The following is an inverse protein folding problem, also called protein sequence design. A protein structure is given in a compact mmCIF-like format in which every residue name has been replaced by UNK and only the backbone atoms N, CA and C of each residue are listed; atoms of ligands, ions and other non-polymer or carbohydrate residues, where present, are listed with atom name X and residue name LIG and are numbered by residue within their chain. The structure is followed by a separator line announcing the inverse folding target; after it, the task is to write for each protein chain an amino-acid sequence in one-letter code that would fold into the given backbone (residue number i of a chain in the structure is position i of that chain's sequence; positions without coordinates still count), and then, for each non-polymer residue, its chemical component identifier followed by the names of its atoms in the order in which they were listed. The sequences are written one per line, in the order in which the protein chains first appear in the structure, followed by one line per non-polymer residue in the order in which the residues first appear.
data_IF_097764871010
#
_entry.id   IF_097764871010
#
_cell.length_a   1.000
_cell.length_b   1.000
_cell.length_c   1.000
_cell.angle_alpha   90.00
_cell.angle_beta   90.00
_cell.angle_gamma   90.00
#
_symmetry.space_group_name_H-M   'P 1'
#
loop_
_entity.id
_entity.type
_entity.pdbx_description
1 polymer ?
#
# COMPACT_ATOMS: atom_id res chain seq x y z
N UNK A 1 -5.33 -29.06 3.77
CA UNK A 1 -6.57 -29.78 4.02
C UNK A 1 -7.85 -29.87 3.01
N UNK A 2 -8.66 -30.87 2.66
CA UNK A 2 -9.40 -31.02 2.15
C UNK A 2 -11.16 -30.91 2.61
N UNK A 3 -11.68 -30.17 2.19
CA UNK A 3 -13.38 -30.56 2.57
C UNK A 3 -14.31 -30.48 1.30
N UNK A 4 -15.18 -31.77 2.00
CA UNK A 4 -16.30 -32.74 0.89
C UNK A 4 -17.23 -31.08 0.00
N UNK A 5 -17.37 -31.05 -1.18
CA UNK A 5 -18.26 -29.70 -0.85
C UNK A 5 -19.27 -30.30 -2.33
N UNK A 6 -20.60 -29.75 -2.06
CA UNK A 6 -21.22 -29.89 -3.26
C UNK A 6 -21.28 -28.04 -4.13
N UNK A 7 -21.24 -28.69 -5.13
CA UNK A 7 -20.82 -27.78 -6.48
C UNK A 7 -22.10 -27.49 -7.08
N UNK A 8 -22.98 -26.59 -7.20
CA UNK A 8 -23.48 -25.89 -8.10
C UNK A 8 -23.71 -25.36 -9.26
N UNK A 9 -23.20 -25.44 -10.63
CA UNK A 9 -23.17 -24.72 -11.83
C UNK A 9 -24.09 -24.13 -12.16
N UNK A 10 -23.70 -23.00 -12.84
CA UNK A 10 -24.83 -22.32 -13.14
C UNK A 10 -25.49 -22.74 -14.48
N UNK A 11 -25.39 -23.92 -15.23
CA UNK A 11 -26.54 -24.56 -15.09
C UNK A 11 -27.82 -25.43 -14.82
N UNK A 12 -27.74 -25.57 -13.47
CA UNK A 12 -28.65 -25.82 -12.46
C UNK A 12 -28.30 -27.01 -12.02
N UNK A 13 -27.02 -27.85 -12.83
CA UNK A 13 -26.76 -29.11 -12.52
C UNK A 13 -25.99 -29.19 -10.66
N UNK A 14 -25.86 -29.98 -10.03
CA UNK A 14 -25.16 -30.33 -9.16
C UNK A 14 -24.18 -31.13 -9.12
N UNK A 15 -23.03 -30.90 -8.47
CA UNK A 15 -21.94 -32.35 -8.65
C UNK A 15 -21.24 -32.04 -7.06
N UNK A 16 -20.69 -33.17 -7.08
CA UNK A 16 -19.54 -33.23 -5.35
C UNK A 16 -18.04 -33.21 -5.44
N UNK A 17 -17.71 -32.91 -5.03
CA UNK A 17 -15.97 -32.55 -5.14
C UNK A 17 -15.37 -32.08 -3.81
N UNK A 18 -13.79 -31.90 -4.06
CA UNK A 18 -13.28 -31.58 -3.06
C UNK A 18 -12.55 -29.88 -2.65
N UNK A 19 -12.67 -29.50 -2.07
CA UNK A 19 -12.58 -27.62 -1.26
C UNK A 19 -11.31 -27.97 -0.90
N UNK A 20 -9.99 -26.89 -1.51
CA UNK A 20 -9.07 -26.76 -0.42
C UNK A 20 -8.80 -25.27 -0.62
N UNK A 21 -8.00 -24.63 0.23
CA UNK A 21 -7.83 -23.66 0.43
C UNK A 21 -5.87 -23.51 0.04
N UNK A 22 -5.36 -22.88 -0.62
CA UNK A 22 -3.96 -22.29 -0.48
C UNK A 22 -3.57 -20.86 -0.75
N UNK A 23 -2.75 -20.95 -0.63
CA UNK A 23 -1.68 -19.67 -0.54
C UNK A 23 -2.30 -18.59 -2.49
N UNK A 24 -2.69 -19.30 -3.61
CA UNK A 24 -3.37 -18.81 -4.39
C UNK A 24 -4.76 -18.69 -4.39
N UNK A 25 -5.41 -19.11 -2.97
CA UNK A 25 -7.01 -19.25 -3.20
C UNK A 25 -7.98 -20.41 -2.80
N UNK A 26 -9.11 -20.62 -3.29
CA UNK A 26 -9.75 -22.22 -2.98
C UNK A 26 -9.45 -22.36 -4.63
N UNK A 27 -9.33 -23.43 -4.38
CA UNK A 27 -9.03 -24.52 -4.99
C UNK A 27 -9.92 -25.77 -5.39
N UNK A 28 -10.79 -25.74 -6.38
CA UNK A 28 -11.50 -27.41 -6.34
C UNK A 28 -10.55 -28.46 -6.82
N UNK A 29 -10.46 -29.35 -6.38
CA UNK A 29 -9.95 -30.77 -6.38
C UNK A 29 -10.98 -32.18 -7.32
N UNK A 30 -10.32 -32.65 -8.06
CA UNK A 30 -11.44 -33.40 -8.86
C UNK A 30 -10.96 -34.51 -8.39
N UNK A 31 -12.61 -35.00 -8.28
CA UNK A 31 -12.94 -36.58 -8.29
C UNK A 31 -12.83 -37.29 -9.41
N UNK A 32 -12.03 -37.60 -9.75
CA UNK A 32 -11.37 -37.89 -11.12
C UNK A 32 -12.11 -38.13 -12.87
N UNK A 33 -12.86 -37.19 -12.66
CA UNK A 33 -13.82 -36.69 -14.16
C UNK A 33 -14.46 -35.33 -13.94
N UNK A 34 -13.91 -34.14 -13.50
CA UNK A 34 -14.67 -33.27 -13.17
C UNK A 34 -13.47 -31.62 -13.66
N UNK A 35 -13.36 -31.54 -14.49
CA UNK A 35 -13.05 -30.30 -15.28
C UNK A 35 -14.75 -29.04 -15.52
N UNK A 36 -13.99 -28.51 -13.61
CA UNK A 36 -14.83 -27.13 -13.47
C UNK A 36 -14.08 -26.01 -13.84
N UNK A 37 -14.60 -25.43 -14.89
CA UNK A 37 -13.12 -24.07 -14.96
C UNK A 37 -13.78 -23.48 -13.94
N UNK A 38 -12.41 -23.00 -13.00
CA UNK A 38 -12.50 -21.93 -11.53
C UNK A 38 -13.11 -20.70 -11.62
N UNK A 39 -12.54 -19.96 -12.90
CA UNK A 39 -13.15 -18.80 -12.92
C UNK A 39 -14.14 -18.59 -14.10
N UNK A 40 -15.26 -19.47 -14.02
CA UNK A 40 -16.70 -18.98 -14.17
C UNK A 40 -17.20 -18.77 -13.39
N UNK A 41 -17.65 -17.67 -13.40
CA UNK A 41 -18.98 -16.74 -12.68
C UNK A 41 -20.27 -17.49 -12.40
N UNK A 42 -20.43 -17.51 -11.24
CA UNK A 42 -21.81 -18.27 -10.66
C UNK A 42 -21.56 -19.69 -10.26
N UNK A 43 -20.78 -19.98 -10.02
CA UNK A 43 -20.82 -21.08 -9.13
C UNK A 43 -20.47 -20.90 -7.79
N UNK A 44 -21.28 -21.79 -7.00
CA UNK A 44 -21.53 -21.76 -5.76
C UNK A 44 -20.94 -23.47 -5.34
N UNK A 45 -20.58 -23.02 -4.07
CA UNK A 45 -20.32 -24.15 -3.33
C UNK A 45 -20.98 -24.31 -1.59
N UNK A 46 -20.97 -25.44 -1.17
CA UNK A 46 -21.49 -26.05 0.03
C UNK A 46 -20.58 -26.92 0.54
N UNK A 47 -20.08 -27.04 1.97
CA UNK A 47 -19.40 -27.70 2.63
C UNK A 47 -20.12 -28.77 3.23
N UNK A 48 -19.87 -30.43 3.22
CA UNK A 48 -20.70 -31.47 3.62
C UNK A 48 -20.17 -31.81 4.90
N UNK A 49 -20.86 -32.09 5.98
CA UNK A 49 -20.57 -31.92 7.12
C UNK A 49 -19.65 -31.08 7.67
N UNK A 50 -19.62 -30.44 7.94
CA UNK A 50 -18.76 -28.82 7.98
C UNK A 50 -18.64 -29.34 9.54
N UNK A 51 -19.07 -29.63 10.67
CA UNK A 51 -18.86 -29.90 12.40
C UNK A 51 -18.26 -30.92 11.96
N UNK A 52 -17.49 -32.04 10.77
CA UNK A 52 -16.49 -32.87 11.12
C UNK A 52 -14.80 -31.92 11.10
N UNK A 53 -14.83 -30.84 11.30
CA UNK A 53 -13.67 -30.09 10.65
C UNK A 53 -13.46 -28.73 11.58
N UNK A 54 -12.12 -29.06 12.17
CA UNK A 54 -11.80 -28.27 13.56
C UNK A 54 -11.72 -26.72 13.19
N UNK A 55 -11.32 -26.37 11.62
CA UNK A 55 -10.95 -25.14 11.60
C UNK A 55 -12.38 -24.64 11.14
N UNK A 56 -13.47 -25.11 10.56
CA UNK A 56 -14.48 -24.56 10.21
C UNK A 56 -15.72 -24.49 11.71
N UNK A 57 -15.58 -22.71 11.53
CA UNK A 57 -16.63 -22.26 12.57
C UNK A 57 -17.82 -22.06 12.06
N UNK A 58 -19.11 -22.10 12.69
CA UNK A 58 -20.24 -21.57 12.57
C UNK A 58 -21.11 -21.67 10.48
N UNK A 59 -20.72 -22.65 10.03
CA UNK A 59 -20.86 -23.10 8.75
C UNK A 59 -21.78 -24.30 8.69
N UNK A 60 -22.80 -23.97 7.84
CA UNK A 60 -23.71 -24.92 8.10
C UNK A 60 -24.35 -25.73 6.99
N UNK A 61 -24.43 -26.79 6.76
CA UNK A 61 -24.15 -27.60 4.88
C UNK A 61 -25.51 -26.46 3.88
N UNK A 62 -26.23 -26.03 4.89
CA UNK A 62 -27.54 -25.01 3.67
C UNK A 62 -26.88 -23.81 3.55
N UNK A 63 -25.34 -23.44 4.12
CA UNK A 63 -24.70 -22.11 3.51
C UNK A 63 -23.81 -22.34 2.05
N UNK A 64 -24.44 -21.64 1.10
CA UNK A 64 -23.44 -21.92 0.10
C UNK A 64 -22.62 -20.41 -0.44
N UNK A 65 -22.01 -20.33 -0.95
CA UNK A 65 -20.80 -19.14 -0.99
C UNK A 65 -20.46 -19.48 -2.51
N UNK A 66 -19.38 -18.27 -3.12
CA UNK A 66 -19.40 -18.41 -4.33
C UNK A 66 -17.67 -19.16 -4.45
N UNK A 67 -17.44 -19.48 -5.43
CA UNK A 67 -15.93 -20.34 -5.32
C UNK A 67 -14.99 -19.13 -5.50
N UNK A 68 -15.25 -18.27 -6.07
CA UNK A 68 -14.84 -16.81 -6.72
C UNK A 68 -14.34 -15.85 -5.52
N UNK A 69 -13.66 -15.52 -4.79
CA UNK A 69 -13.28 -14.46 -3.96
C UNK A 69 -11.68 -13.62 -4.17
N UNK A 70 -12.59 -12.40 -3.16
CA UNK A 70 -10.85 -11.35 -2.86
C UNK A 70 -9.85 -11.98 -2.52
N UNK A 71 -8.52 -12.04 -2.56
CA UNK A 71 -7.79 -12.58 -2.33
C UNK A 71 -6.20 -11.93 -1.79
N UNK A 72 -6.19 -11.57 -0.72
CA UNK A 72 -4.97 -10.22 -0.55
C UNK A 72 -3.95 -10.92 0.59
N UNK A 73 -2.97 -10.42 1.06
CA UNK A 73 -1.91 -10.64 2.33
C UNK A 73 -2.11 -9.83 3.30
N UNK A 74 -2.02 -10.62 4.55
CA UNK A 74 -2.21 -9.68 6.02
C UNK A 74 -0.83 -10.61 6.64
N UNK A 75 -0.88 -9.67 7.81
CA UNK A 75 -0.12 -10.33 8.86
C UNK A 75 -0.11 -10.25 9.87
N UNK A 76 -0.33 -11.88 10.47
CA UNK A 76 -1.06 -12.66 11.95
C UNK A 76 -0.25 -12.83 12.98
N UNK A 77 -0.62 -12.86 14.10
CA UNK A 77 0.01 -13.54 14.84
C UNK A 77 -0.33 -14.97 15.18
N UNK A 78 0.19 -16.09 15.56
CA UNK A 78 -0.21 -16.70 16.81
C UNK A 78 -0.50 -16.84 18.28
N UNK A 79 0.08 -16.14 18.58
CA UNK A 79 -0.63 -14.82 19.85
C UNK A 79 -1.37 -13.79 19.46
N UNK A 80 -2.71 -13.67 19.59
CA UNK A 80 -3.73 -12.25 19.48
C UNK A 80 -3.33 -11.71 20.93
N UNK A 81 -3.51 -9.97 20.24
CA UNK A 81 -3.19 -9.23 21.13
C UNK A 81 -4.62 -9.11 22.32
N UNK A 82 -4.52 -9.72 23.33
CA UNK A 82 -5.29 -9.64 24.21
C UNK A 82 -5.56 -8.06 24.75
N UNK A 83 -4.68 -7.20 24.34
CA UNK A 83 -4.92 -6.01 24.93
C UNK A 83 -5.67 -4.90 23.97
N UNK A 84 -6.11 -5.58 22.81
CA UNK A 84 -7.27 -5.23 21.71
C UNK A 84 -8.65 -5.99 22.06
N UNK A 85 -9.16 -6.56 23.12
CA UNK A 85 -10.65 -7.26 23.25
C UNK A 85 -11.43 -5.74 23.48
N UNK A 86 -11.34 -4.78 22.46
CA UNK A 86 -12.09 -4.03 21.97
C UNK A 86 -13.35 -4.63 20.97
N UNK A 87 -12.87 -5.30 19.82
CA UNK A 87 -13.21 -5.80 19.00
C UNK A 87 -14.68 -6.76 19.34
N UNK A 88 -15.84 -6.86 18.71
CA UNK A 88 -17.24 -7.55 19.35
C UNK A 88 -16.79 -9.00 18.93
N UNK A 89 -17.48 -9.62 20.39
CA UNK A 89 -17.49 -11.23 20.29
C UNK A 89 -17.85 -11.69 18.67
N UNK A 90 -18.45 -11.35 17.96
CA UNK A 90 -18.95 -11.47 16.48
C UNK A 90 -18.13 -12.03 15.93
N UNK A 91 -16.31 -11.14 16.08
CA UNK A 91 -15.56 -11.46 15.27
C UNK A 91 -14.77 -12.91 15.58
N UNK A 92 -15.33 -13.49 16.39
CA UNK A 92 -14.92 -14.88 16.76
C UNK A 92 -13.19 -14.89 17.49
N UNK A 93 -12.94 -13.76 17.75
CA UNK A 93 -11.46 -13.29 17.88
C UNK A 93 -10.12 -13.37 17.00
N UNK A 94 -10.76 -13.47 15.52
CA UNK A 94 -9.82 -13.50 14.46
C UNK A 94 -8.77 -12.16 14.09
N UNK A 95 -9.95 -10.72 14.03
CA UNK A 95 -9.35 -9.89 14.63
C UNK A 95 -8.09 -9.50 15.14
N UNK A 96 -7.69 -10.33 16.11
CA UNK A 96 -6.68 -9.87 17.65
C UNK A 96 -5.90 -10.73 17.52
N UNK A 97 -5.86 -11.09 16.11
CA UNK A 97 -4.54 -11.87 15.72
C UNK A 97 -3.84 -11.23 14.46
N UNK A 98 -4.65 -9.99 14.00
CA UNK A 98 -3.75 -8.98 12.97
C UNK A 98 -2.88 -8.54 13.59
N UNK A 99 -1.90 -8.46 13.10
CA UNK A 99 -0.87 -7.53 13.83
C UNK A 99 0.24 -7.04 12.90
N UNK A 100 0.97 -6.04 13.40
CA UNK A 100 2.16 -5.50 12.51
C UNK A 100 3.63 -6.38 12.00
N UNK A 101 3.62 -7.00 13.45
CA UNK A 101 4.48 -7.77 13.51
C UNK A 101 4.90 -9.60 13.00
N UNK A 102 3.48 -9.73 12.48
CA UNK A 102 3.20 -11.43 12.82
C UNK A 102 3.45 -11.48 11.33
N UNK A 103 3.43 -12.64 11.26
CA UNK A 103 3.83 -13.61 10.05
C UNK A 103 2.81 -13.29 8.41
N UNK A 104 3.21 -13.92 7.53
CA UNK A 104 2.34 -13.33 6.56
C UNK A 104 1.48 -14.63 6.50
N UNK A 105 -0.29 -14.33 6.40
CA UNK A 105 -0.87 -15.05 5.95
C UNK A 105 -1.76 -14.59 4.56
N UNK A 106 -1.96 -15.53 3.71
CA UNK A 106 -3.00 -15.31 2.84
C UNK A 106 -4.96 -15.35 3.17
N UNK A 107 -5.11 -14.30 3.18
CA UNK A 107 -6.51 -13.92 3.58
C UNK A 107 -7.68 -14.10 2.11
N UNK A 108 -8.80 -14.74 2.01
CA UNK A 108 -9.79 -14.86 1.43
C UNK A 108 -10.90 -14.71 1.81
N UNK A 109 -11.64 -14.07 1.23
CA UNK A 109 -13.38 -13.30 0.82
C UNK A 109 -14.06 -13.89 0.25
N UNK A 110 -14.92 -14.95 0.53
CA UNK A 110 -16.45 -15.62 -0.81
C UNK A 110 -17.01 -14.83 -0.61
N UNK A 111 -18.06 -14.48 -0.85
CA UNK A 111 -19.15 -14.27 -0.69
C UNK A 111 -20.91 -15.16 -0.49
N UNK A 112 -21.04 -15.02 0.30
CA UNK A 112 -22.01 -16.00 0.78
C UNK A 112 -23.54 -15.67 0.08
N UNK A 113 -24.47 -16.39 -0.62
CA UNK A 113 -25.47 -16.24 -1.09
C UNK A 113 -26.99 -16.14 -0.84
N UNK A 114 -27.57 -15.51 -0.86
CA UNK A 114 -28.47 -15.25 -0.11
C UNK A 114 -28.66 -14.89 1.26
N UNK A 115 -27.38 -14.43 1.99
CA UNK A 115 -26.71 -13.49 3.22
C UNK A 115 -26.12 -12.66 2.93
N UNK A 116 -25.62 -11.31 4.04
CA UNK A 116 -24.68 -10.47 3.60
C UNK A 116 -23.44 -10.82 4.16
N UNK A 117 -23.23 -12.08 4.40
CA UNK A 117 -22.04 -12.29 5.26
C UNK A 117 -20.90 -12.77 4.42
N UNK A 118 -19.63 -12.54 4.54
CA UNK A 118 -18.67 -13.10 3.62
C UNK A 118 -17.83 -14.33 4.69
N UNK A 119 -17.45 -15.35 3.58
CA UNK A 119 -16.88 -16.76 4.11
C UNK A 119 -15.30 -16.48 4.00
N UNK A 120 -15.04 -16.29 5.30
CA UNK A 120 -13.35 -15.49 5.60
C UNK A 120 -12.23 -17.59 5.68
N UNK A 121 -11.62 -16.78 4.39
CA UNK A 121 -10.50 -18.27 5.08
C UNK A 121 -9.07 -17.57 5.14
N UNK A 122 -8.04 -17.90 6.03
CA UNK A 122 -6.74 -17.74 6.66
C UNK A 122 -5.94 -18.72 6.51
N UNK A 123 -5.24 -18.46 5.56
CA UNK A 123 -3.90 -19.78 5.32
C UNK A 123 -3.13 -18.94 5.62
N UNK A 124 -1.96 -20.25 6.02
CA UNK A 124 -0.68 -19.71 6.57
C UNK A 124 0.00 -19.79 5.12
N UNK A 125 1.30 -18.57 5.07
CA UNK A 125 2.02 -18.73 3.64
C UNK A 125 3.01 -19.68 3.71
N UNK A 126 3.36 -19.82 4.43
CA UNK A 126 4.63 -20.40 4.41
C UNK A 126 4.49 -22.41 4.42
N UNK A 127 3.63 -23.03 5.16
CA UNK A 127 3.08 -24.41 5.12
C UNK A 127 1.78 -24.41 4.56
N UNK A 128 1.27 -23.67 3.81
CA UNK A 128 0.27 -23.82 3.13
C UNK A 128 -1.07 -24.17 4.12
N UNK A 129 -1.02 -24.09 5.26
CA UNK A 129 -1.86 -24.58 6.53
C UNK A 129 -3.04 -23.68 6.40
N UNK A 130 -4.24 -24.07 6.52
CA UNK A 130 -5.95 -23.49 6.27
C UNK A 130 -5.31 -22.99 8.36
N UNK A 131 -5.52 -22.11 8.53
CA UNK A 131 -5.35 -21.79 9.82
C UNK A 131 -7.12 -21.80 10.17
N UNK A 132 -8.04 -20.71 9.82
CA UNK A 132 -9.85 -20.93 9.65
C UNK A 132 -10.82 -20.62 8.89
N UNK A 133 -11.18 -21.42 8.87
CA UNK A 133 -12.46 -20.68 7.81
C UNK A 133 -13.95 -20.88 8.85
N UNK A 134 -14.47 -19.46 8.47
CA UNK A 134 -15.58 -18.92 9.19
C UNK A 134 -16.51 -17.48 8.30
N UNK A 135 -17.48 -17.13 8.77
CA UNK A 135 -18.41 -16.38 8.06
C UNK A 135 -18.18 -15.04 8.84
N UNK A 136 -17.72 -14.18 8.13
CA UNK A 136 -17.75 -12.99 9.00
C UNK A 136 -18.57 -11.68 8.21
N UNK A 137 -18.98 -10.94 8.83
CA UNK A 137 -20.27 -9.56 8.27
C UNK A 137 -19.76 -8.65 6.92
N UNK A 138 -20.36 -8.11 7.07
CA UNK A 138 -20.10 -7.35 5.50
C UNK A 138 -19.44 -6.25 5.78
N UNK A 139 -19.60 -5.86 6.96
CA UNK A 139 -17.83 -4.66 7.82
C UNK A 139 -17.31 -4.95 8.05
N UNK A 140 -16.94 -6.36 8.52
CA UNK A 140 -15.44 -6.55 8.85
C UNK A 140 -14.74 -6.87 7.73
N UNK A 141 -15.39 -7.68 6.28
CA UNK A 141 -14.93 -7.48 5.39
C UNK A 141 -14.29 -6.71 4.73
N UNK A 142 -14.86 -5.38 5.20
CA UNK A 142 -14.22 -3.76 4.51
C UNK A 142 -13.44 -3.63 5.03
N UNK A 143 -13.07 -4.00 6.87
CA UNK A 143 -12.24 -3.50 7.77
C UNK A 143 -10.64 -4.31 7.12
N UNK A 144 -11.13 -5.68 6.98
CA UNK A 144 -9.93 -6.32 6.29
C UNK A 144 -9.39 -6.18 4.92
N UNK A 145 -10.45 -5.30 3.92
CA UNK A 145 -10.04 -5.00 2.99
C UNK A 145 -9.57 -3.40 2.64
N UNK A 146 -9.31 -2.90 3.74
CA UNK A 146 -8.81 -1.54 4.42
C UNK A 146 -7.14 -1.53 4.16
N UNK A 147 -6.59 -1.10 3.53
CA UNK A 147 -4.78 -0.57 2.96
C UNK A 147 -5.02 -0.10 4.52
N UNK A 148 -3.89 -0.54 5.13
CA UNK A 148 -2.80 0.17 6.75
C UNK A 148 -2.43 1.10 5.81
N UNK A 149 -1.99 2.66 7.06
CA UNK A 149 -1.25 3.75 6.53
C UNK A 149 0.17 2.94 6.72
N UNK A 150 0.37 1.90 7.08
CA UNK A 150 1.80 1.47 6.82
C UNK A 150 2.05 0.43 5.88
N UNK A 151 0.66 -0.09 5.30
CA UNK A 151 0.82 -1.16 3.94
C UNK A 151 1.77 -0.23 3.02
N UNK A 152 0.91 0.65 2.82
CA UNK A 152 0.70 2.31 1.90
C UNK A 152 2.26 2.66 2.14
N UNK A 153 3.05 2.67 3.60
CA UNK A 153 4.21 3.58 3.71
C UNK A 153 5.02 2.05 3.25
N UNK A 154 5.07 0.95 3.48
CA UNK A 154 5.84 -0.27 3.12
C UNK A 154 6.11 -0.03 1.25
N UNK A 155 4.79 -0.02 0.61
CA UNK A 155 4.73 0.26 -0.61
C UNK A 155 5.63 1.28 -1.18
N UNK A 156 5.26 2.78 -0.66
CA UNK A 156 5.81 3.95 -0.80
C UNK A 156 7.65 3.96 -0.84
N UNK A 157 7.97 3.28 0.46
CA UNK A 157 9.30 3.51 0.79
C UNK A 157 10.07 1.65 0.49
N UNK A 158 9.77 1.02 -0.49
CA UNK A 158 9.80 -0.36 -0.10
C UNK A 158 10.59 -0.77 -1.45
N UNK A 159 10.19 -0.46 -2.51
CA UNK A 159 10.16 -0.92 -3.94
C UNK A 159 10.19 0.00 -4.79
N UNK A 160 10.57 1.74 -4.92
CA UNK A 160 10.77 2.15 -6.14
C UNK A 160 12.34 2.66 -6.58
N UNK A 161 12.87 2.05 -7.82
CA UNK A 161 13.99 2.52 -8.37
C UNK A 161 13.23 3.84 -8.95
N UNK A 162 13.57 4.84 -8.49
CA UNK A 162 12.66 6.05 -9.45
C UNK A 162 13.37 6.46 -10.79
N UNK A 163 12.93 6.97 -11.42
CA UNK A 163 13.47 7.37 -12.49
C UNK A 163 14.25 8.73 -12.85
N UNK A 164 15.25 8.25 -13.21
CA UNK A 164 17.41 9.21 -13.07
C UNK A 164 17.12 10.40 -13.51
N UNK A 165 16.62 10.37 -14.79
CA UNK A 165 16.34 11.64 -15.91
C UNK A 165 15.48 13.01 -15.28
N UNK A 166 14.90 13.03 -14.23
CA UNK A 166 13.89 14.02 -13.33
C UNK A 166 14.97 15.35 -13.19
N UNK A 167 16.06 15.25 -12.66
CA UNK A 167 16.89 16.16 -11.71
C UNK A 167 17.83 16.99 -12.67
N UNK A 168 18.35 15.79 -14.01
CA UNK A 168 19.21 16.91 -14.97
C UNK A 168 18.36 17.46 -15.27
N UNK A 169 17.39 17.18 -16.03
CA UNK A 169 16.33 18.07 -17.31
C UNK A 169 16.01 19.50 -16.10
N UNK A 170 15.57 19.31 -14.74
CA UNK A 170 15.40 20.72 -14.10
C UNK A 170 16.53 21.66 -14.31
N UNK A 171 17.99 21.10 -13.96
CA UNK A 171 18.74 22.09 -13.64
C UNK A 171 19.24 22.36 -15.21
N UNK A 172 18.91 22.03 -16.62
CA UNK A 172 19.27 22.47 -17.63
C UNK A 172 17.95 23.13 -18.21
N UNK A 173 16.98 24.05 -17.55
CA UNK A 173 15.76 24.45 -17.67
C UNK A 173 16.52 25.82 -17.47
N UNK A 174 15.40 27.30 -18.18
CA UNK A 174 15.81 28.62 -17.79
C UNK A 174 15.79 28.97 -16.61
N UNK A 175 16.90 29.65 -16.24
CA UNK A 175 17.04 30.19 -14.84
C UNK A 175 16.00 31.13 -14.59
N UNK A 176 15.68 31.32 -13.15
CA UNK A 176 14.22 31.94 -12.46
C UNK A 176 14.57 33.49 -12.73
N UNK A 177 13.29 33.93 -12.51
CA UNK A 177 13.12 35.48 -13.30
C UNK A 177 13.87 35.80 -11.84
N UNK A 178 14.32 37.39 -11.79
CA UNK A 178 15.15 38.51 -10.67
C UNK A 178 14.32 38.19 -9.61
N UNK A 179 13.12 38.34 -9.68
CA UNK A 179 12.13 38.53 -8.75
C UNK A 179 12.03 37.54 -7.64
N UNK A 180 12.65 35.81 -7.79
CA UNK A 180 12.49 34.50 -7.47
C UNK A 180 13.91 34.37 -6.60
N UNK A 181 14.79 34.94 -7.65
CA UNK A 181 16.64 35.28 -7.17
C UNK A 181 16.73 36.01 -5.92
N UNK A 182 16.37 37.06 -5.99
CA UNK A 182 16.20 37.89 -5.00
C UNK A 182 15.96 37.54 -3.57
N UNK A 183 14.71 36.70 -3.31
CA UNK A 183 14.29 36.39 -2.44
C UNK A 183 15.55 35.26 -2.18
N UNK A 184 16.21 34.22 -2.72
CA UNK A 184 16.70 33.20 -2.12
C UNK A 184 18.32 33.74 -1.61
N UNK A 185 18.15 34.65 -1.96
CA UNK A 185 19.73 35.98 -1.46
C UNK A 185 19.56 36.60 -0.66
N UNK A 186 17.95 36.89 -0.27
CA UNK A 186 17.83 37.92 0.49
C UNK A 186 18.28 37.81 2.10
N UNK A 187 19.10 38.78 2.17
CA UNK A 187 20.40 38.94 3.63
C UNK A 187 21.26 38.27 3.13
N UNK A 188 21.89 37.81 2.37
CA UNK A 188 23.12 36.90 1.98
C UNK A 188 23.84 38.12 0.98
N UNK A 189 24.84 37.91 1.32
CA UNK A 189 26.01 39.47 0.27
C UNK A 189 26.53 38.16 -0.81
N UNK A 190 25.77 37.94 -1.77
CA UNK A 190 26.86 36.99 -2.89
C UNK A 190 27.15 38.11 -3.60
N UNK A 191 28.66 38.49 -3.55
CA UNK A 191 29.98 39.13 -4.65
C UNK A 191 29.72 38.82 -5.79
N UNK A 192 28.98 39.74 -6.96
CA UNK A 192 29.04 39.24 -8.42
C UNK A 192 28.18 38.62 -8.75
N UNK A 193 26.80 38.29 -7.94
CA UNK A 193 25.60 37.27 -8.42
C UNK A 193 25.87 37.62 -9.79
N UNK A 194 25.22 36.98 -10.59
CA UNK A 194 24.71 36.77 -12.36
C UNK A 194 23.44 36.01 -12.36
N UNK A 195 23.01 36.47 -13.07
CA UNK A 195 21.58 35.34 -14.07
C UNK A 195 22.16 35.08 -15.39
N UNK A 196 22.55 33.80 -15.36
CA UNK A 196 22.99 33.24 -16.55
C UNK A 196 21.96 32.13 -16.73
N UNK A 197 22.24 31.72 -18.15
CA UNK A 197 21.16 30.76 -19.22
C UNK A 197 20.06 29.49 -18.54
N UNK A 198 21.04 28.87 -17.41
CA UNK A 198 20.53 28.20 -17.30
C UNK A 198 20.18 28.38 -15.61
N UNK A 199 19.36 27.13 -14.99
CA UNK A 199 19.27 26.58 -13.55
C UNK A 199 21.02 26.53 -12.95
N UNK A 200 21.43 25.57 -13.68
CA UNK A 200 22.77 25.03 -13.43
C UNK A 200 23.85 26.06 -12.72
N UNK A 201 24.02 27.18 -13.90
CA UNK A 201 24.85 28.08 -14.22
C UNK A 201 24.91 29.23 -12.65
N UNK A 202 23.40 29.46 -12.74
CA UNK A 202 23.06 30.33 -12.08
C UNK A 202 23.02 29.93 -10.46
N UNK A 203 22.15 29.00 -9.92
CA UNK A 203 22.49 28.61 -8.86
C UNK A 203 23.66 27.50 -7.97
N UNK A 204 24.48 27.09 -9.17
CA UNK A 204 26.07 26.89 -8.78
C UNK A 204 26.51 27.87 -7.98
N UNK A 205 26.25 29.30 -8.23
CA UNK A 205 27.02 30.26 -7.76
C UNK A 205 26.79 30.66 -5.87
N UNK A 206 25.75 30.22 -5.18
CA UNK A 206 24.72 29.98 -4.31
C UNK A 206 25.00 28.82 -3.24
N UNK A 207 26.02 27.82 -4.16
CA UNK A 207 25.59 26.61 -3.45
C UNK A 207 27.65 26.05 -3.00
N UNK A 208 28.16 26.19 -2.10
CA UNK A 208 29.38 26.18 -1.73
C UNK A 208 30.35 24.66 -2.01
N UNK A 209 31.25 25.14 -2.87
CA UNK A 209 32.15 24.44 -3.10
C UNK A 209 32.76 23.19 -2.80
N UNK A 210 32.90 23.79 -1.07
CA UNK A 210 33.36 22.60 -0.31
C UNK A 210 32.09 20.90 -0.47
N UNK A 211 31.05 21.04 -0.64
CA UNK A 211 29.88 20.06 -1.23
C UNK A 211 30.39 18.83 -2.13
N UNK A 212 30.07 17.89 -1.68
CA UNK A 212 30.73 16.90 -3.68
C UNK A 212 29.51 17.59 -4.29
N UNK A 213 30.21 17.32 -5.50
CA UNK A 213 29.06 17.47 -6.65
C UNK A 213 27.64 17.05 -7.04
N UNK A 214 27.62 15.85 -6.44
CA UNK A 214 26.27 15.39 -5.94
C UNK A 214 24.98 16.29 -5.68
N UNK A 215 26.06 16.49 -3.83
CA UNK A 215 25.40 17.19 -2.75
C UNK A 215 24.60 18.26 -3.65
N UNK A 216 25.75 18.93 -4.13
CA UNK A 216 25.63 20.32 -4.70
C UNK A 216 24.71 20.51 -5.91
N UNK A 217 24.19 19.78 -7.22
CA UNK A 217 22.93 19.62 -7.37
C UNK A 217 21.92 19.41 -7.20
N UNK A 218 21.69 18.04 -6.02
CA UNK A 218 20.68 18.12 -5.26
C UNK A 218 20.43 19.39 -3.98
N UNK A 219 21.54 20.44 -4.57
CA UNK A 219 20.60 21.59 -3.43
C UNK A 219 20.48 22.57 -4.25
N UNK A 220 21.02 22.41 -5.42
CA UNK A 220 20.84 23.20 -6.42
C UNK A 220 19.05 23.19 -7.07
N UNK A 221 18.91 21.60 -6.90
CA UNK A 221 17.65 21.75 -7.87
C UNK A 221 16.62 21.99 -6.91
N UNK A 222 16.95 21.77 -5.05
CA UNK A 222 16.26 22.01 -4.43
C UNK A 222 16.07 23.96 -3.95
N UNK A 223 16.61 24.62 -4.26
CA UNK A 223 16.90 25.95 -4.45
C UNK A 223 16.02 26.68 -6.02
N UNK A 224 16.34 25.78 -6.94
CA UNK A 224 15.52 25.88 -8.32
C UNK A 224 14.18 25.31 -7.79
N UNK A 225 13.65 24.80 -6.78
CA UNK A 225 12.38 24.07 -6.86
C UNK A 225 11.80 25.17 -6.11
N UNK A 226 12.68 25.56 -4.92
CA UNK A 226 11.47 26.43 -4.13
C UNK A 226 10.93 27.87 -4.62
N UNK A 227 11.57 28.06 -5.78
CA UNK A 227 11.45 29.43 -6.63
C UNK A 227 10.12 29.14 -6.77
N UNK A 228 9.32 28.04 -7.45
CA UNK A 228 8.23 27.76 -7.97
C UNK A 228 7.01 27.14 -7.04
N UNK A 229 7.50 27.09 -5.70
CA UNK A 229 6.78 25.88 -5.37
C UNK A 229 5.39 26.94 -4.75
N UNK A 230 3.96 26.11 -4.61
CA UNK A 230 3.00 26.78 -4.16
C UNK A 230 2.92 25.54 -3.37
N UNK A 231 1.74 25.70 -2.11
CA UNK A 231 1.44 24.90 -0.92
C UNK A 231 0.53 23.57 -2.33
N UNK A 232 0.86 22.41 -1.76
CA UNK A 232 0.41 21.51 -3.15
C UNK A 232 -1.47 21.58 -2.54
N UNK A 233 -2.04 21.40 -3.17
CA UNK A 233 -3.73 21.19 -3.30
C UNK A 233 -4.26 19.62 -3.37
N UNK A 234 -2.92 18.70 -4.01
CA UNK A 234 -3.25 17.33 -4.08
C UNK A 234 -3.40 16.41 -2.50
N UNK A 235 -4.10 15.51 -2.38
CA UNK A 235 -3.93 14.71 -1.05
C UNK A 235 -2.49 14.49 -0.35
N UNK A 236 -2.17 15.13 0.71
CA UNK A 236 -0.71 14.91 0.93
C UNK A 236 -0.21 13.49 0.97
N UNK A 237 -1.25 12.23 0.86
CA UNK A 237 -0.47 10.92 0.55
C UNK A 237 0.37 10.86 -1.00
N UNK A 238 -0.57 11.39 -1.37
CA UNK A 238 -0.41 11.48 -3.49
C UNK A 238 0.51 12.19 -3.61
N UNK A 239 0.79 13.26 -2.56
CA UNK A 239 1.94 14.23 -2.96
C UNK A 239 3.25 13.85 -2.82
N UNK A 240 3.36 12.82 -1.22
CA UNK A 240 4.24 12.16 -0.89
C UNK A 240 5.12 11.39 -1.55
N UNK A 241 3.79 10.71 -2.46
CA UNK A 241 4.50 9.74 -3.70
C UNK A 241 4.77 10.12 -5.24
N UNK A 242 4.58 11.27 -5.52
CA UNK A 242 4.84 12.00 -6.25
C UNK A 242 6.44 13.06 -6.33
N UNK A 243 6.68 13.47 -4.79
CA UNK A 243 7.95 13.81 -4.84
C UNK A 243 8.77 12.61 -4.24
N UNK A 244 8.63 11.55 -4.14
CA UNK A 244 8.96 10.15 -3.74
C UNK A 244 10.11 9.38 -5.35
N UNK A 245 9.06 9.90 -6.16
CA UNK A 245 9.71 9.33 -7.65
C UNK A 245 9.98 9.76 -8.33
N UNK A 246 9.94 11.73 -8.11
CA UNK A 246 10.31 12.56 -8.55
C UNK A 246 11.94 12.96 -8.18
N UNK A 247 12.05 12.79 -6.99
CA UNK A 247 13.15 12.70 -6.23
C UNK A 247 13.94 11.92 -5.47
N UNK A 248 15.20 11.17 -6.34
CA UNK A 248 15.72 9.91 -5.57
C UNK A 248 16.75 10.24 -4.24
N UNK A 249 17.15 10.94 -3.86
CA UNK A 249 17.80 11.47 -2.38
C UNK A 249 16.92 11.68 -1.26
N UNK A 250 17.53 11.21 -0.09
CA UNK A 250 17.23 11.60 0.69
C UNK A 250 17.10 13.04 1.67
N UNK A 251 18.19 13.57 0.91
CA UNK A 251 18.71 14.51 1.26
C UNK A 251 17.46 15.67 0.85
N UNK A 252 17.50 15.81 -0.71
CA UNK A 252 16.69 16.21 -1.35
C UNK A 252 14.73 16.27 -1.29
N UNK A 253 14.75 14.96 -0.82
CA UNK A 253 13.45 14.71 -0.21
C UNK A 253 13.07 15.32 1.58
N UNK A 254 14.09 15.36 2.11
CA UNK A 254 14.29 15.95 3.36
C UNK A 254 13.80 17.31 3.37
N UNK A 255 14.53 18.19 2.68
CA UNK A 255 14.56 19.63 2.41
C UNK A 255 13.17 19.94 2.21
N UNK A 256 12.78 19.09 0.89
CA UNK A 256 11.37 19.18 0.40
C UNK A 256 10.19 19.37 1.53
N UNK A 257 10.35 18.13 2.33
CA UNK A 257 9.27 17.74 2.83
C UNK A 257 9.14 19.14 4.44
N UNK A 258 10.64 19.62 4.49
CA UNK A 258 10.63 20.64 5.43
C UNK A 258 10.00 21.92 5.09
N UNK A 259 10.63 22.58 3.43
CA UNK A 259 9.94 23.28 3.34
C UNK A 259 8.10 23.51 3.42
N UNK A 260 7.66 22.18 2.46
CA UNK A 260 6.41 22.31 2.86
C UNK A 260 5.56 22.40 4.01
N UNK A 261 6.39 21.78 4.96
CA UNK A 261 5.73 21.88 6.30
C UNK A 261 5.72 23.40 6.83
N UNK A 262 7.28 24.17 6.65
CA UNK A 262 6.74 25.60 6.63
C UNK A 262 5.74 25.80 6.20
N UNK A 263 5.51 26.39 5.11
CA UNK A 263 4.48 26.83 4.34
C UNK A 263 2.51 25.97 5.06
N UNK A 264 2.81 24.98 4.92
CA UNK A 264 1.55 24.12 5.49
C UNK A 264 1.19 25.12 6.97
N UNK A 265 2.39 25.28 7.93
CA UNK A 265 2.11 25.98 9.15
C UNK A 265 2.00 27.79 9.07
N UNK A 266 2.03 28.22 7.96
CA UNK A 266 2.22 29.73 7.93
C UNK A 266 3.31 30.04 8.38
N UNK A 267 4.27 29.32 8.61
CA UNK A 267 5.74 29.70 8.96
C UNK A 267 6.57 30.26 7.39
N UNK A 268 7.47 31.27 7.81
CA UNK A 268 8.34 31.56 6.59
C UNK A 268 9.82 30.15 6.24
N UNK A 269 9.87 29.78 5.66
CA UNK A 269 10.66 28.97 5.27
C UNK A 269 12.48 29.43 5.83
N UNK A 270 13.06 28.94 6.25
CA UNK A 270 14.38 29.37 6.44
C UNK A 270 15.07 29.97 5.39
N UNK A 271 15.74 30.88 5.06
CA UNK A 271 17.15 31.55 4.34
C UNK A 271 17.85 30.05 3.50
N UNK A 272 17.56 29.69 3.16
CA UNK A 272 18.70 28.43 3.04
C UNK A 272 20.35 28.18 2.17
N UNK A 273 20.07 29.56 1.34
CA UNK A 273 21.24 30.02 1.07
C UNK A 273 21.97 30.44 2.12
N UNK A 274 21.86 31.37 2.85
CA UNK A 274 22.88 31.92 4.28
C UNK A 274 22.86 30.44 4.98
N UNK A 275 22.31 28.90 5.08
CA UNK A 275 22.49 28.02 5.98
C UNK A 275 23.57 26.87 4.93
N UNK A 276 23.46 27.58 4.58
CA UNK A 276 24.29 26.56 3.56
C UNK A 276 25.96 27.23 3.83
#
# INVERSE_FOLDING_TARGET
MKFRVKIFLPSGDTKCGYLSYTVEGPKLADDKDMKVNTHQKGIHLSIINPSSYDQITSIFEKDRFELAGTIFTKKYSKKGDKKYDLYPPSTSGWATHLSREGKEIQVSLQKMIGDSRYLLSIVDREDESLIRLHPIREYEANILLMESDWDFYGRIFGSQEPDGESLAKLLQTPAPPWSALTKLVQGVNVPNFQRYETVKETLSQLVPENYSEKTREELMVFLAWTTRVTIPTEDPLDYLESVQKRFKSGLLRGLVFGHIHCLIQGVEPPNYVRIL
#
